data_IF_747985341312
#
_entry.id   IF_747985341312
#
_cell.length_a   1.000
_cell.length_b   1.000
_cell.length_c   1.000
_cell.angle_alpha   90.00
_cell.angle_beta   90.00
_cell.angle_gamma   90.00
#
_symmetry.space_group_name_H-M   'P 1'
#
loop_
_entity.id
_entity.type
_entity.pdbx_description
1 polymer ?
#
# COMPACT_ATOMS: atom_id res chain seq x y z
N UNK A 1 -25.05 41.86 -13.46
CA UNK A 1 -24.68 41.66 -15.29
C UNK A 1 -23.43 42.30 -14.83
N UNK A 2 -22.13 42.01 -15.90
CA UNK A 2 -21.21 42.12 -15.66
C UNK A 2 -20.37 43.73 -15.93
N UNK A 3 -19.24 44.53 -15.77
CA UNK A 3 -17.84 44.12 -15.55
C UNK A 3 -17.24 45.20 -15.30
N UNK A 4 -15.77 44.97 -14.63
CA UNK A 4 -14.83 45.00 -14.02
C UNK A 4 -13.80 46.62 -14.56
N UNK A 5 -12.73 46.82 -14.54
CA UNK A 5 -11.46 47.31 -14.43
C UNK A 5 -11.18 48.74 -13.56
N UNK A 6 -10.44 49.22 -13.45
CA UNK A 6 -9.02 48.71 -13.03
C UNK A 6 -7.96 49.79 -12.57
N UNK A 7 -6.98 49.68 -12.00
CA UNK A 7 -5.75 50.71 -11.72
C UNK A 7 -4.97 50.66 -10.60
N UNK A 8 -4.36 50.07 -9.90
CA UNK A 8 -2.87 49.63 -9.85
C UNK A 8 -2.07 51.24 -9.38
N UNK A 9 -1.84 51.46 -7.75
CA UNK A 9 -0.60 52.03 -7.67
C UNK A 9 -0.13 51.80 -6.74
N UNK A 10 0.82 51.12 -6.18
CA UNK A 10 1.46 50.67 -4.77
C UNK A 10 2.75 51.92 -4.05
N UNK A 11 2.39 52.15 -3.09
CA UNK A 11 3.55 53.10 -2.73
C UNK A 11 4.41 52.48 -1.58
N UNK A 12 5.52 51.91 -1.33
CA UNK A 12 6.10 51.26 -0.11
C UNK A 12 7.05 52.83 0.53
N UNK A 13 6.39 52.58 1.66
CA UNK A 13 7.30 53.23 2.99
C UNK A 13 7.26 53.07 4.68
N UNK A 14 8.39 52.65 4.97
CA UNK A 14 8.87 52.30 5.92
C UNK A 14 7.56 52.53 7.06
N UNK A 15 7.63 50.99 7.58
CA UNK A 15 7.09 51.04 8.90
C UNK A 15 7.59 51.38 10.36
N UNK A 16 7.67 51.71 11.72
CA UNK A 16 7.75 51.86 12.71
C UNK A 16 7.32 53.36 13.30
N UNK A 17 6.50 53.24 14.31
CA UNK A 17 5.68 54.32 15.09
C UNK A 17 4.26 54.33 15.56
N UNK A 18 4.32 53.68 17.21
CA UNK A 18 3.15 53.19 17.84
C UNK A 18 1.99 54.45 17.71
N UNK A 19 0.82 54.52 17.04
CA UNK A 19 -0.23 55.30 17.74
C UNK A 19 -1.46 54.70 17.82
N UNK A 20 -2.13 54.73 19.14
CA UNK A 20 -3.78 53.88 19.36
C UNK A 20 -4.60 54.91 19.00
N UNK A 21 -5.41 54.91 17.75
CA UNK A 21 -6.54 55.75 17.25
C UNK A 21 -8.04 54.97 17.03
N UNK A 22 -8.59 54.95 17.78
CA UNK A 22 -10.09 54.97 17.99
C UNK A 22 -10.90 54.91 16.65
N UNK A 23 -11.25 53.70 16.32
CA UNK A 23 -12.10 53.54 15.33
C UNK A 23 -13.37 53.92 15.08
N UNK A 24 -13.61 55.03 13.82
CA UNK A 24 -14.77 55.42 13.50
C UNK A 24 -14.32 55.59 11.41
N UNK A 25 -15.31 54.48 11.41
CA UNK A 25 -16.37 55.07 10.24
C UNK A 25 -15.07 54.55 8.32
N UNK A 26 -14.53 53.55 8.08
CA UNK A 26 -13.80 54.03 6.53
C UNK A 26 -13.89 52.71 5.65
N UNK A 27 -14.43 52.79 4.59
CA UNK A 27 -13.97 51.62 3.61
C UNK A 27 -13.67 50.42 3.48
N UNK A 28 -13.99 49.53 3.10
CA UNK A 28 -13.37 48.45 2.46
C UNK A 28 -12.17 48.63 1.80
N UNK A 29 -11.74 47.33 1.78
CA UNK A 29 -10.80 46.57 0.81
C UNK A 29 -10.07 45.24 0.93
N UNK A 30 -10.24 44.36 0.07
CA UNK A 30 -9.70 42.99 0.19
C UNK A 30 -8.69 42.65 1.24
N UNK A 31 -8.33 41.68 2.03
CA UNK A 31 -7.44 40.53 2.45
C UNK A 31 -7.94 39.20 2.58
N UNK A 32 -8.18 38.62 1.11
CA UNK A 32 -7.96 37.22 1.15
C UNK A 32 -6.72 36.76 1.82
N UNK A 33 -7.15 36.37 3.01
CA UNK A 33 -6.17 35.82 3.84
C UNK A 33 -5.52 34.06 3.55
N UNK A 34 -4.69 33.59 3.21
CA UNK A 34 -4.67 32.63 2.63
C UNK A 34 -4.89 31.54 3.65
N UNK A 35 -5.73 30.56 3.84
CA UNK A 35 -6.16 29.51 3.87
C UNK A 35 -5.97 28.80 3.03
N UNK A 36 -4.53 28.29 2.39
CA UNK A 36 -3.97 27.21 1.55
C UNK A 36 -3.98 26.25 2.76
N UNK A 37 -4.95 25.35 3.29
CA UNK A 37 -4.79 24.24 3.82
C UNK A 37 -4.22 23.60 2.85
N UNK A 38 -3.28 23.19 2.65
CA UNK A 38 -2.11 22.16 1.47
C UNK A 38 -2.57 20.69 2.35
N UNK A 39 -3.50 20.11 2.23
CA UNK A 39 -3.86 19.15 2.84
C UNK A 39 -2.67 18.12 1.81
N UNK A 40 -1.27 17.76 2.06
CA UNK A 40 -0.48 17.03 2.20
C UNK A 40 -1.27 16.15 2.64
N UNK A 41 -1.57 14.79 1.05
CA UNK A 41 -2.02 13.85 1.20
C UNK A 41 -0.42 13.22 1.79
N UNK A 42 0.29 12.95 2.72
CA UNK A 42 0.83 12.01 3.13
C UNK A 42 0.52 10.55 2.48
N UNK A 43 0.94 10.50 1.61
CA UNK A 43 0.36 8.85 1.18
C UNK A 43 1.02 7.95 1.80
N UNK A 44 0.28 7.86 3.03
CA UNK A 44 0.77 6.74 4.06
C UNK A 44 0.66 5.73 3.04
N UNK A 45 1.55 4.59 2.55
CA UNK A 45 1.27 3.74 1.96
C UNK A 45 1.11 2.50 3.24
N UNK A 46 -0.05 2.84 3.22
CA UNK A 46 -0.49 1.28 4.02
C UNK A 46 0.36 -0.25 3.86
N UNK A 47 0.57 -0.61 4.95
CA UNK A 47 1.35 -1.79 5.08
C UNK A 47 0.75 -2.51 3.41
N UNK A 48 1.29 -3.46 2.90
CA UNK A 48 0.63 -4.22 1.41
C UNK A 48 -0.06 -5.64 2.76
N UNK A 49 -1.10 -5.90 2.09
CA UNK A 49 -1.66 -6.62 2.81
C UNK A 49 -1.35 -7.96 2.89
N UNK A 50 -0.10 -8.42 2.14
CA UNK A 50 0.40 -9.91 1.91
C UNK A 50 1.57 -9.57 3.34
N UNK A 51 2.08 -8.40 3.61
CA UNK A 51 3.15 -8.22 4.58
C UNK A 51 2.79 -9.12 5.48
N UNK A 52 3.83 -9.53 6.66
CA UNK A 52 3.67 -10.05 8.14
C UNK A 52 4.20 -11.55 7.69
N UNK A 53 3.53 -12.74 8.69
CA UNK A 53 3.73 -13.60 8.76
C UNK A 53 2.48 -14.50 8.86
N UNK A 54 2.25 -15.58 8.02
CA UNK A 54 1.46 -16.63 7.60
C UNK A 54 1.54 -17.76 7.97
N UNK A 55 0.55 -18.99 8.70
CA UNK A 55 0.55 -20.03 8.11
C UNK A 55 -0.57 -20.57 6.81
N UNK A 56 0.45 -21.23 5.67
CA UNK A 56 -0.59 -21.58 4.76
C UNK A 56 -0.94 -23.15 4.81
N UNK A 57 -1.88 -23.57 4.50
CA UNK A 57 -2.43 -24.88 4.13
C UNK A 57 -2.52 -25.29 2.31
N UNK A 58 -1.81 -26.00 2.13
CA UNK A 58 -1.91 -26.03 0.07
C UNK A 58 -2.73 -27.57 0.46
N UNK A 59 -3.75 -27.62 -0.62
CA UNK A 59 -4.44 -28.53 -0.49
C UNK A 59 -4.15 -29.97 -1.65
N UNK A 60 -3.15 -30.32 -1.10
CA UNK A 60 -2.48 -31.32 -2.55
C UNK A 60 -3.87 -32.35 -2.99
N UNK A 61 -3.33 -33.10 -3.49
CA UNK A 61 -4.34 -34.72 -3.63
C UNK A 61 -3.68 -35.92 -3.36
N UNK A 62 -2.74 -35.45 -2.30
CA UNK A 62 -2.34 -36.71 -1.36
C UNK A 62 -2.56 -36.19 -0.31
N UNK A 63 -3.21 -35.02 0.21
CA UNK A 63 -3.36 -34.53 1.59
C UNK A 63 -2.79 -33.06 1.60
N UNK A 64 -3.93 -32.55 2.53
CA UNK A 64 -3.45 -30.97 2.90
C UNK A 64 -1.92 -31.37 3.56
N UNK A 65 -1.04 -30.04 3.39
CA UNK A 65 0.02 -29.78 3.97
C UNK A 65 0.46 -28.18 4.59
N UNK A 66 0.62 -27.78 5.63
CA UNK A 66 0.91 -26.69 5.80
C UNK A 66 2.38 -26.15 5.46
N UNK A 67 2.63 -24.56 5.51
CA UNK A 67 3.75 -23.78 4.92
C UNK A 67 3.95 -22.27 5.80
N UNK A 68 4.99 -21.82 6.10
CA UNK A 68 4.76 -20.93 6.56
C UNK A 68 5.27 -19.94 5.16
N UNK A 69 4.74 -18.91 5.57
CA UNK A 69 4.97 -17.52 4.33
C UNK A 69 5.32 -16.34 5.29
N UNK A 70 6.69 -15.78 5.10
CA UNK A 70 7.03 -14.64 5.65
C UNK A 70 7.60 -13.89 4.40
N UNK A 71 6.69 -12.59 4.79
CA UNK A 71 7.04 -11.67 3.72
C UNK A 71 7.35 -10.08 4.20
N UNK A 72 8.34 -9.88 3.55
CA UNK A 72 9.06 -8.28 4.93
C UNK A 72 8.06 -7.00 3.91
N UNK A 73 8.35 -5.67 4.14
CA UNK A 73 8.01 -4.68 3.72
C UNK A 73 8.33 -4.24 2.52
N UNK A 74 9.36 -4.62 2.21
CA UNK A 74 9.85 -4.69 0.95
C UNK A 74 9.58 -5.64 -0.04
N UNK A 75 8.38 -6.32 -0.16
CA UNK A 75 7.75 -7.69 -0.59
C UNK A 75 9.15 -9.21 -0.96
N UNK A 76 10.36 -8.94 -0.33
CA UNK A 76 10.96 -9.91 0.17
C UNK A 76 10.34 -10.57 1.00
N UNK A 77 10.86 -11.87 0.40
CA UNK A 77 10.01 -13.23 1.70
C UNK A 77 10.42 -14.34 1.04
N UNK A 78 10.25 -15.29 2.37
CA UNK A 78 10.65 -17.05 1.60
C UNK A 78 9.21 -17.57 2.13
N UNK A 79 9.16 -18.49 1.78
CA UNK A 79 8.22 -20.16 1.90
C UNK A 79 8.87 -20.70 2.16
N UNK A 80 8.24 -21.56 3.34
CA UNK A 80 8.78 -22.69 3.99
C UNK A 80 8.11 -24.06 4.36
N UNK A 81 8.55 -25.06 3.83
CA UNK A 81 7.82 -26.24 4.32
C UNK A 81 8.64 -27.76 4.91
N UNK A 82 7.94 -28.30 5.84
CA UNK A 82 8.64 -29.57 5.95
C UNK A 82 9.10 -30.63 4.53
N UNK A 83 8.10 -30.65 3.86
CA UNK A 83 8.30 -31.64 2.84
C UNK A 83 8.82 -31.00 1.36
N UNK A 84 8.55 -29.61 1.27
CA UNK A 84 9.26 -28.71 0.32
C UNK A 84 10.55 -28.15 0.41
N UNK A 85 11.07 -28.24 1.73
CA UNK A 85 12.43 -27.16 2.44
C UNK A 85 11.84 -25.76 2.41
N UNK A 86 12.49 -24.63 1.97
CA UNK A 86 12.60 -23.87 2.05
C UNK A 86 12.57 -22.70 0.61
N UNK A 87 12.04 -21.90 0.11
CA UNK A 87 12.84 -21.11 -0.86
C UNK A 87 11.79 -19.94 -1.04
N UNK A 88 12.65 -18.84 -1.70
CA UNK A 88 12.67 -17.43 -1.73
C UNK A 88 11.26 -16.85 -2.21
N UNK A 89 10.56 -16.00 -2.08
CA UNK A 89 9.65 -15.51 -2.97
C UNK A 89 9.84 -14.57 -4.54
N UNK A 90 9.27 -14.52 -5.30
CA UNK A 90 9.40 -14.29 -6.79
C UNK A 90 8.85 -13.98 -7.68
N UNK A 91 8.51 -12.66 -8.32
CA UNK A 91 7.72 -12.11 -9.06
C UNK A 91 6.10 -10.96 -7.83
N UNK A 92 6.74 -10.78 -6.64
CA UNK A 92 5.60 -10.54 -6.04
C UNK A 92 4.93 -9.15 -6.91
N UNK A 93 3.75 -9.72 -6.55
CA UNK A 93 2.68 -8.10 -7.06
C UNK A 93 1.63 -8.47 -5.54
N UNK A 94 1.39 -6.99 -5.46
CA UNK A 94 0.20 -6.53 -4.89
C UNK A 94 -0.69 -5.30 -5.24
N UNK A 95 -1.90 -6.38 -5.17
CA UNK A 95 -3.04 -4.70 -6.20
C UNK A 95 -4.11 -4.56 -5.58
N UNK A 96 -4.48 -3.54 -4.59
CA UNK A 96 -5.59 -4.01 -3.54
C UNK A 96 -5.40 -5.04 -2.90
N UNK A 97 -6.71 -5.72 -2.84
CA UNK A 97 -6.30 -7.34 -2.31
C UNK A 97 -6.01 -8.33 -2.78
N UNK A 98 -6.21 -8.40 -4.61
CA UNK A 98 -5.04 -9.21 -5.70
C UNK A 98 -3.81 -9.66 -5.23
N UNK A 99 -3.34 -10.50 -4.66
CA UNK A 99 -2.15 -10.89 -4.56
C UNK A 99 -1.51 -12.21 -5.78
N UNK A 100 -0.48 -12.06 -5.96
CA UNK A 100 0.00 -13.06 -6.79
C UNK A 100 1.91 -13.12 -6.24
N UNK A 101 2.63 -14.15 -6.15
CA UNK A 101 3.72 -14.51 -6.60
C UNK A 101 4.19 -15.92 -6.86
N UNK A 102 5.81 -16.40 -7.34
CA UNK A 102 6.15 -17.29 -7.69
C UNK A 102 7.17 -17.59 -6.42
N UNK A 103 7.81 -19.05 -6.68
CA UNK A 103 8.39 -19.67 -5.18
C UNK A 103 9.16 -20.87 -6.41
N UNK A 104 10.32 -21.22 -6.46
CA UNK A 104 10.76 -22.62 -6.76
C UNK A 104 11.42 -23.28 -6.05
N UNK A 105 10.29 -24.26 -5.84
CA UNK A 105 10.84 -25.45 -4.59
C UNK A 105 11.48 -26.74 -4.75
N UNK A 106 12.52 -27.31 -4.41
CA UNK A 106 12.64 -28.84 -4.99
C UNK A 106 11.93 -29.30 -3.80
N UNK A 107 10.99 -30.34 -5.04
CA UNK A 107 10.42 -31.48 -4.26
C UNK A 107 10.99 -33.15 -5.24
N UNK A 108 11.90 -33.86 -3.86
CA UNK A 108 12.26 -34.74 -4.42
C UNK A 108 13.55 -35.00 -5.38
N UNK A 109 14.29 -33.79 -5.33
CA UNK A 109 15.07 -33.79 -6.54
C UNK A 109 14.94 -33.05 -7.64
N UNK A 110 13.29 -32.41 -7.99
CA UNK A 110 13.35 -31.78 -8.88
C UNK A 110 12.90 -30.43 -8.47
N UNK A 111 13.44 -29.70 -9.50
CA UNK A 111 12.88 -27.77 -8.95
C UNK A 111 11.61 -27.74 -9.87
N UNK A 112 10.43 -27.44 -9.39
CA UNK A 112 9.67 -26.61 -9.73
C UNK A 112 8.92 -25.83 -9.60
N UNK A 113 8.62 -24.42 -9.98
CA UNK A 113 8.28 -23.37 -9.77
C UNK A 113 6.50 -23.22 -9.41
N UNK A 114 6.11 -22.65 -8.69
CA UNK A 114 4.67 -23.16 -7.92
C UNK A 114 4.52 -21.25 -8.43
N UNK A 115 3.28 -20.94 -8.95
CA UNK A 115 2.68 -19.55 -8.99
C UNK A 115 1.52 -19.26 -8.13
N UNK A 116 1.34 -18.70 -7.34
CA UNK A 116 0.31 -18.34 -6.41
C UNK A 116 -0.26 -17.29 -6.91
N UNK A 117 -1.69 -17.17 -7.22
CA UNK A 117 -2.59 -16.18 -6.96
C UNK A 117 -4.02 -16.10 -6.19
N UNK A 118 -4.08 -15.38 -5.48
CA UNK A 118 -5.13 -14.86 -4.82
C UNK A 118 -5.79 -13.72 -4.10
N UNK A 119 -6.41 -13.37 -3.07
CA UNK A 119 -6.64 -12.48 -2.20
C UNK A 119 -6.24 -12.76 -0.96
N UNK A 120 -5.71 -11.52 -0.64
CA UNK A 120 -5.88 -11.51 1.45
C UNK A 120 -6.98 -10.70 1.67
N UNK A 121 -7.61 -10.88 2.55
CA UNK A 121 -8.82 -9.90 3.30
C UNK A 121 -7.97 -9.99 4.65
N UNK A 122 -7.78 -8.56 5.10
CA UNK A 122 -7.65 -8.83 7.22
C UNK A 122 -6.74 -9.78 7.28
N UNK A 123 -7.28 -10.98 7.85
CA UNK A 123 -5.99 -11.98 8.29
C UNK A 123 -6.37 -13.01 7.74
N UNK A 124 -6.70 -13.37 6.51
CA UNK A 124 -7.18 -14.15 5.44
C UNK A 124 -6.27 -14.44 4.28
N UNK A 125 -5.99 -15.49 3.84
CA UNK A 125 -5.40 -15.72 2.59
C UNK A 125 -6.19 -16.59 1.65
N UNK A 126 -6.46 -16.22 1.10
CA UNK A 126 -6.75 -17.54 -0.68
C UNK A 126 -6.76 -17.28 -1.66
N UNK A 127 -6.66 -18.61 -2.28
CA UNK A 127 -6.10 -18.69 -3.57
C UNK A 127 -5.73 -19.98 -3.98
N UNK A 128 -4.97 -20.28 -5.28
CA UNK A 128 -4.46 -20.99 -5.27
C UNK A 128 -2.95 -21.49 -6.38
N UNK A 129 -1.83 -22.36 -6.09
CA UNK A 129 -1.10 -22.54 -6.88
C UNK A 129 -1.60 -23.29 -8.09
N UNK A 130 -0.97 -22.30 -9.20
CA UNK A 130 -1.40 -22.75 -10.48
C UNK A 130 0.21 -23.87 -11.04
N UNK A 131 -0.42 -24.92 -11.75
CA UNK A 131 0.84 -26.09 -11.89
C UNK A 131 0.56 -27.08 -13.12
N UNK A 132 1.23 -27.52 -13.73
CA UNK A 132 0.87 -28.55 -15.10
C UNK A 132 -0.28 -29.22 -14.86
N UNK A 133 -0.31 -29.88 -13.30
CA UNK A 133 -1.67 -30.87 -12.75
C UNK A 133 -2.85 -30.04 -12.78
N UNK A 134 -2.65 -28.88 -12.94
CA UNK A 134 -4.14 -28.18 -12.50
C UNK A 134 -4.09 -26.96 -11.15
N UNK A 135 -5.00 -26.18 -11.07
CA UNK A 135 -5.04 -25.41 -9.68
C UNK A 135 -4.66 -26.10 -8.60
N UNK A 136 -4.00 -26.13 -7.62
CA UNK A 136 -3.89 -26.42 -6.48
C UNK A 136 -4.38 -25.56 -5.37
N UNK A 137 -5.42 -25.55 -4.24
CA UNK A 137 -5.87 -24.73 -3.37
C UNK A 137 -5.09 -23.88 -2.08
N UNK A 138 -5.48 -23.19 -2.26
CA UNK A 138 -4.19 -22.45 -0.88
C UNK A 138 -5.14 -21.62 -0.50
N UNK A 139 -5.48 -21.99 1.26
CA UNK A 139 -5.46 -21.18 2.16
C UNK A 139 -4.48 -20.51 3.30
N UNK A 140 -5.09 -19.78 4.06
CA UNK A 140 -3.97 -19.03 5.02
C UNK A 140 -4.31 -17.84 5.85
N UNK A 141 -3.58 -18.08 7.20
CA UNK A 141 -3.90 -17.00 8.24
C UNK A 141 -2.86 -16.72 8.55
N UNK A 142 -3.16 -15.01 9.09
CA UNK A 142 -2.06 -14.74 10.14
C UNK A 142 -1.55 -14.98 11.49
N UNK A 143 0.01 -14.62 11.39
CA UNK A 143 0.16 -15.51 13.11
C UNK A 143 -0.17 -14.21 14.15
#
# INVERSE_FOLDING_TARGET
>A
MWVYADKITILFIKIEGEFIMRTRIGSLITGVMVALFISACASVSEPHPLVGDWVITIDTPIGAMDANLNVNEDLTGQMTSQDLGGAPLDAVSVDGEAVSFSTTVDAQGQSMTLVFNGTVTEDQLSGSFNTDFGAIPVTGRRM
#
